data_IF_770891316389
#
_entry.id   IF_770891316389
#
_cell.length_a   1.000
_cell.length_b   1.000
_cell.length_c   1.000
_cell.angle_alpha   90.00
_cell.angle_beta   90.00
_cell.angle_gamma   90.00
#
_symmetry.space_group_name_H-M   'P 1'
#
loop_
_entity.id
_entity.type
_entity.pdbx_description
1 polymer ?
#
# COMPACT_ATOMS: atom_id res chain seq x y z
N UNK A 1 -8.11 35.74 -2.43
CA UNK A 1 -8.26 34.33 -2.51
C UNK A 1 -6.94 33.99 -2.32
N UNK A 2 -7.19 33.14 -0.92
CA UNK A 2 -5.58 32.73 -0.17
C UNK A 2 -5.47 31.39 -0.72
N UNK A 3 -4.09 31.21 -1.22
CA UNK A 3 -3.75 29.83 -1.39
C UNK A 3 -3.92 28.30 -0.19
N UNK A 4 -4.92 27.25 -0.99
CA UNK A 4 -4.92 26.32 -0.29
C UNK A 4 -4.71 24.92 -0.47
N UNK A 5 -3.87 25.01 -2.14
CA UNK A 5 -3.35 24.01 -2.72
C UNK A 5 -1.88 23.71 -2.94
N UNK A 6 -1.47 22.68 -2.29
CA UNK A 6 -0.40 22.08 -3.03
C UNK A 6 0.21 20.60 -2.37
N UNK A 7 0.33 21.06 -1.10
CA UNK A 7 0.60 19.71 0.60
C UNK A 7 0.75 18.37 -0.39
N UNK A 8 -0.49 18.21 -0.51
CA UNK A 8 -0.82 16.61 -0.55
C UNK A 8 -0.92 16.21 -2.77
N UNK A 9 -1.04 17.35 -3.24
CA UNK A 9 -0.10 16.94 -4.82
C UNK A 9 1.15 16.68 -4.83
N UNK A 10 2.45 17.70 -3.94
CA UNK A 10 3.85 17.63 -3.99
C UNK A 10 4.05 16.12 -3.67
N UNK A 11 3.54 15.90 -2.13
CA UNK A 11 3.47 14.48 -1.80
C UNK A 11 3.26 12.83 -2.73
N UNK A 12 2.38 12.91 -3.53
CA UNK A 12 1.81 12.47 -4.55
C UNK A 12 3.12 12.50 -5.63
N UNK A 13 3.28 13.46 -5.88
CA UNK A 13 4.31 13.43 -6.90
C UNK A 13 6.02 12.92 -6.64
N UNK A 14 5.70 13.39 -5.67
CA UNK A 14 7.27 12.53 -4.85
C UNK A 14 7.52 11.32 -4.39
N UNK A 15 6.17 10.87 -4.35
CA UNK A 15 6.37 9.32 -3.99
C UNK A 15 6.14 8.68 -5.27
N UNK A 16 5.91 9.34 -6.23
CA UNK A 16 5.73 8.49 -7.80
C UNK A 16 7.29 8.72 -8.22
N UNK A 17 8.37 9.52 -7.83
CA UNK A 17 9.55 9.24 -8.29
C UNK A 17 9.89 8.67 -7.27
N UNK A 18 9.81 8.42 -6.36
CA UNK A 18 10.60 7.87 -5.58
C UNK A 18 10.23 6.05 -5.92
N UNK A 19 9.33 5.62 -6.37
CA UNK A 19 8.70 4.35 -6.41
C UNK A 19 9.33 3.75 -7.81
N UNK A 20 9.37 4.55 -8.80
CA UNK A 20 9.74 4.70 -10.08
C UNK A 20 11.17 4.39 -10.10
N UNK A 21 12.26 5.15 -9.71
CA UNK A 21 13.85 5.21 -8.92
C UNK A 21 13.61 3.65 -8.63
N UNK A 22 13.63 3.42 -7.54
CA UNK A 22 13.55 2.40 -6.79
C UNK A 22 12.98 1.05 -7.78
N UNK A 23 12.33 0.92 -9.09
CA UNK A 23 11.60 0.19 -9.92
C UNK A 23 12.86 -0.21 -10.55
N UNK A 24 13.66 0.82 -11.30
CA UNK A 24 14.52 1.49 -12.00
C UNK A 24 15.84 0.34 -11.30
N UNK A 25 16.18 1.09 -10.21
CA UNK A 25 17.38 0.36 -9.57
C UNK A 25 16.96 -1.29 -9.33
N UNK A 26 16.19 -1.67 -8.90
CA UNK A 26 15.87 -2.82 -8.39
C UNK A 26 16.03 -4.01 -9.76
N UNK A 27 15.41 -3.02 -11.16
CA UNK A 27 15.75 -3.68 -12.73
C UNK A 27 17.76 -3.82 -12.53
N UNK A 28 18.17 -2.99 -12.81
CA UNK A 28 19.60 -2.70 -12.49
C UNK A 28 20.65 -3.21 -12.44
N UNK A 29 20.22 -3.96 -10.69
CA UNK A 29 20.57 -4.56 -9.75
C UNK A 29 20.07 -6.22 -9.87
N UNK A 30 18.73 -6.62 -10.90
CA UNK A 30 18.74 -7.64 -10.93
C UNK A 30 18.22 -8.58 -9.22
N UNK A 31 17.48 -7.32 -8.30
CA UNK A 31 17.66 -7.83 -7.31
C UNK A 31 16.04 -7.45 -6.49
N UNK A 32 15.66 -8.37 -6.03
CA UNK A 32 13.99 -7.99 -5.39
C UNK A 32 14.45 -7.03 -4.36
N UNK A 33 13.03 -6.25 -4.68
CA UNK A 33 12.65 -4.84 -4.00
C UNK A 33 11.36 -5.06 -3.20
N UNK A 34 11.37 -5.06 -1.93
CA UNK A 34 10.07 -4.64 -0.64
C UNK A 34 10.47 -3.54 0.04
N UNK A 35 9.05 -3.15 -0.57
CA UNK A 35 8.79 -1.78 0.07
C UNK A 35 7.93 -1.73 1.18
N UNK A 36 7.85 -1.09 2.89
CA UNK A 36 6.72 -1.14 3.30
C UNK A 36 5.55 0.49 3.57
N UNK A 37 4.77 -0.23 3.03
CA UNK A 37 4.21 1.50 3.45
C UNK A 37 3.05 1.11 4.15
N UNK A 38 2.23 2.71 4.50
CA UNK A 38 1.30 2.43 5.57
C UNK A 38 0.20 2.61 5.01
N UNK A 39 -1.19 2.35 5.69
CA UNK A 39 -2.07 2.53 4.57
C UNK A 39 -2.44 3.58 5.51
N UNK A 40 -3.99 3.84 4.95
CA UNK A 40 -4.62 5.30 5.11
C UNK A 40 -5.51 4.74 6.70
N UNK A 41 -5.88 5.74 7.29
CA UNK A 41 -6.53 5.15 8.53
C UNK A 41 -8.17 4.70 8.08
N UNK A 42 -8.64 4.69 6.46
CA UNK A 42 -10.01 4.30 5.69
C UNK A 42 -10.91 3.15 5.98
N UNK A 43 -9.68 2.38 6.47
CA UNK A 43 -10.47 0.83 6.69
C UNK A 43 -11.24 1.18 8.27
N UNK A 44 -10.99 2.33 9.14
CA UNK A 44 -11.28 2.43 10.54
C UNK A 44 -12.88 2.79 10.09
N UNK A 45 -13.34 3.44 9.44
CA UNK A 45 -14.57 3.73 9.67
C UNK A 45 -15.78 3.03 8.46
N UNK A 46 -15.01 1.56 7.82
CA UNK A 46 -15.70 0.35 7.10
C UNK A 46 -16.27 -0.22 8.05
N UNK A 47 -17.31 -1.02 7.74
CA UNK A 47 -18.08 -1.93 8.14
C UNK A 47 -17.13 -3.60 8.38
N UNK A 48 -16.63 -3.79 7.19
CA UNK A 48 -15.66 -4.63 6.76
C UNK A 48 -14.37 -3.94 6.91
N UNK A 49 -13.55 -4.04 8.07
CA UNK A 49 -12.29 -3.33 8.78
C UNK A 49 -10.72 -4.06 7.44
N UNK A 50 -11.16 -5.32 6.56
CA UNK A 50 -10.15 -5.79 5.91
C UNK A 50 -9.63 -4.55 5.06
N UNK A 51 -8.41 -4.64 4.64
CA UNK A 51 -7.88 -3.69 3.66
C UNK A 51 -7.99 -3.84 2.38
N UNK A 52 -8.07 -2.76 1.62
CA UNK A 52 -8.48 -2.62 0.55
C UNK A 52 -7.17 -1.66 -0.96
N UNK A 53 -7.07 -1.85 -1.54
CA UNK A 53 -6.37 -1.15 -3.02
C UNK A 53 -6.92 0.38 -2.59
N UNK A 54 -7.36 0.94 -2.70
CA UNK A 54 -8.20 1.80 -2.38
C UNK A 54 -8.01 2.88 -1.23
N UNK A 55 -7.27 1.55 -0.01
CA UNK A 55 -6.73 2.34 1.06
C UNK A 55 -4.94 3.08 0.67
N UNK A 56 -4.64 2.85 -0.42
CA UNK A 56 -3.51 3.53 -1.25
C UNK A 56 -3.61 5.12 -1.54
N UNK A 57 -4.66 5.25 -1.74
CA UNK A 57 -5.15 6.38 -2.05
C UNK A 57 -4.19 7.90 -2.53
N UNK A 58 -3.41 8.23 -1.67
CA UNK A 58 -2.41 8.70 -1.67
C UNK A 58 -0.96 8.27 -2.97
N UNK A 59 -0.84 7.14 -3.28
CA UNK A 59 0.42 6.53 -3.90
C UNK A 59 -0.18 5.66 -5.00
N UNK A 60 -1.36 6.14 -6.01
CA UNK A 60 -1.42 5.90 -6.92
C UNK A 60 -0.38 5.05 -8.20
N UNK A 61 0.89 5.85 -7.97
CA UNK A 61 2.10 5.68 -8.93
C UNK A 61 2.76 4.07 -8.43
N UNK A 62 3.15 3.90 -7.01
CA UNK A 62 3.52 2.96 -5.91
C UNK A 62 2.33 1.48 -6.64
N UNK A 63 1.27 1.72 -6.64
CA UNK A 63 0.44 0.59 -6.92
C UNK A 63 0.79 0.57 -8.46
N UNK A 64 0.85 1.43 -9.32
CA UNK A 64 1.21 1.00 -10.58
C UNK A 64 2.53 0.33 -10.81
N UNK A 65 3.35 1.35 -10.28
CA UNK A 65 5.06 0.87 -10.32
C UNK A 65 5.65 -0.83 -9.72
N UNK A 66 4.70 -1.29 -8.36
CA UNK A 66 4.63 -2.56 -7.80
C UNK A 66 4.45 -3.83 -8.84
N UNK A 67 4.93 -4.92 -8.99
CA UNK A 67 4.92 -5.81 -9.81
C UNK A 67 3.57 -6.74 -8.83
N UNK A 68 3.52 -6.44 -7.46
CA UNK A 68 2.92 -7.39 -6.34
C UNK A 68 3.16 -6.15 -5.25
N UNK A 69 1.45 -6.44 -4.86
CA UNK A 69 1.15 -5.74 -3.71
C UNK A 69 0.31 -6.42 -2.77
N UNK A 70 0.90 -6.51 -1.61
CA UNK A 70 0.28 -7.41 -0.43
C UNK A 70 0.05 -6.57 0.95
N UNK A 71 -1.48 -6.66 1.39
CA UNK A 71 -2.01 -6.33 2.45
C UNK A 71 -2.28 -7.31 3.94
N UNK A 72 -1.77 -6.31 4.82
CA UNK A 72 -1.74 -7.44 5.86
C UNK A 72 -2.60 -7.24 6.75
N UNK A 73 -3.63 -8.55 7.19
CA UNK A 73 -4.87 -8.07 7.92
C UNK A 73 -4.59 -9.28 9.54
N UNK A 74 -4.71 -8.69 10.41
CA UNK A 74 -5.47 -9.39 11.50
C UNK A 74 -6.78 -8.97 12.26
N UNK A 75 -7.25 -9.75 11.90
CA UNK A 75 -9.02 -9.81 12.47
C UNK A 75 -8.82 -9.92 13.42
N UNK A 76 -8.07 -10.42 15.11
CA UNK A 76 -7.71 -10.16 16.47
C UNK A 76 -7.35 -8.22 16.71
N UNK A 77 -6.68 -7.70 16.37
CA UNK A 77 -7.44 -5.71 16.21
C UNK A 77 -8.75 -5.19 16.46
N UNK A 78 -9.37 -5.89 15.46
CA UNK A 78 -10.87 -5.15 15.16
C UNK A 78 -11.56 -6.14 15.72
N UNK A 79 -11.03 -7.12 16.45
CA UNK A 79 -12.53 -7.71 17.49
C UNK A 79 -11.55 -8.63 18.12
N UNK A 80 -11.67 -8.72 19.21
CA UNK A 80 -11.25 -8.63 20.47
C UNK A 80 -11.81 -10.42 20.96
N UNK A 81 -12.54 -10.72 20.39
CA UNK A 81 -13.38 -12.36 20.47
C UNK A 81 -13.21 -13.24 19.03
N UNK A 82 -12.40 -12.70 18.32
CA UNK A 82 -12.00 -13.43 17.31
C UNK A 82 -11.55 -14.96 17.54
N UNK A 83 -11.58 -15.96 16.45
CA UNK A 83 -11.02 -17.44 17.03
C UNK A 83 -9.91 -17.42 16.27
N UNK A 84 -9.28 -16.40 15.56
CA UNK A 84 -8.28 -16.38 14.54
C UNK A 84 -7.21 -15.60 15.16
N UNK A 85 -7.31 -15.27 16.61
CA UNK A 85 -6.45 -15.14 17.51
C UNK A 85 -4.64 -15.50 16.91
N UNK A 86 -3.75 -14.21 17.24
CA UNK A 86 -2.41 -14.58 16.62
C UNK A 86 -2.30 -14.52 15.13
N UNK A 87 -3.62 -15.06 13.95
CA UNK A 87 -3.36 -15.58 13.04
C UNK A 87 -3.23 -13.59 12.22
N UNK A 88 -2.22 -13.90 11.34
CA UNK A 88 -2.26 -12.68 10.53
C UNK A 88 -2.16 -13.27 9.22
N UNK A 89 -3.54 -12.29 8.00
CA UNK A 89 -3.75 -12.72 7.08
C UNK A 89 -2.62 -11.78 5.88
N UNK A 90 -2.21 -12.74 4.98
CA UNK A 90 -1.10 -11.72 3.57
C UNK A 90 -2.40 -11.82 2.32
N UNK A 91 -2.94 -10.89 2.01
CA UNK A 91 -3.76 -10.39 1.13
C UNK A 91 -3.55 -10.28 0.11
N UNK A 92 -3.27 -11.19 -1.38
CA UNK A 92 -3.08 -10.68 -2.55
C UNK A 92 -3.51 -9.35 -3.54
N UNK A 93 -3.06 -8.28 -2.89
CA UNK A 93 -4.22 -7.24 -4.13
C UNK A 93 -3.96 -7.22 -5.56
N UNK A 94 -2.67 -6.96 -5.78
CA UNK A 94 -2.31 -7.16 -6.90
C UNK A 94 -0.77 -8.30 -7.02
N UNK A 95 -1.01 -9.05 -8.41
CA UNK A 95 -0.06 -9.72 -8.46
C UNK A 95 0.35 -9.88 -9.81
N UNK A 96 1.34 -9.59 -10.70
CA UNK A 96 2.35 -9.89 -11.94
C UNK A 96 3.36 -10.66 -11.88
N UNK A 97 3.15 -11.65 -12.75
CA UNK A 97 4.07 -12.72 -12.34
C UNK A 97 4.53 -11.95 -14.36
N UNK A 98 6.57 -11.89 -13.45
CA UNK A 98 6.78 -12.09 -14.98
C UNK A 98 7.54 -13.70 -15.46
N UNK A 99 7.13 -14.19 -16.43
CA UNK A 99 7.39 -15.22 -17.01
C UNK A 99 8.89 -15.09 -17.54
#
# INVERSE_FOLDING_TARGET
MTLGTNHSENRAVELSTISRELKIQAKDFSIPLLLLAQLNRSPDNRTDKRPIMSDFKESGAIEQDATNVILLYQEEICNENSDSKGIGEFIIAKAVMHL
#
